data_IF_624789172229
#
_entry.id   IF_624789172229
#
_cell.length_a   1.000
_cell.length_b   1.000
_cell.length_c   1.000
_cell.angle_alpha   90.00
_cell.angle_beta   90.00
_cell.angle_gamma   90.00
#
_symmetry.space_group_name_H-M   'P 1'
#
loop_
_entity.id
_entity.type
_entity.pdbx_description
1 polymer ?
#
# COMPACT_ATOMS: atom_id res chain seq x y z
N UNK A 1 63.74 -16.05 0.62
CA UNK A 1 62.60 -14.76 0.86
C UNK A 1 61.37 -14.95 -0.27
N UNK A 2 60.50 -15.60 0.57
CA UNK A 2 59.40 -15.73 0.05
C UNK A 2 58.31 -14.60 0.29
N UNK A 3 57.99 -13.59 -1.07
CA UNK A 3 57.01 -12.59 -0.68
C UNK A 3 55.49 -13.84 -0.94
N UNK A 4 55.21 -12.81 0.15
CA UNK A 4 53.83 -13.51 0.36
C UNK A 4 52.58 -12.40 -0.42
N UNK A 5 52.13 -13.24 -1.60
CA UNK A 5 50.91 -12.67 -2.82
C UNK A 5 49.91 -12.19 -1.77
N UNK A 6 49.53 -10.87 -1.80
CA UNK A 6 48.06 -10.51 -1.26
C UNK A 6 47.14 -11.07 -2.10
N UNK A 7 46.19 -12.09 -1.31
CA UNK A 7 45.14 -11.99 -2.53
C UNK A 7 43.99 -10.50 -2.75
N UNK A 8 43.98 -10.39 -3.89
CA UNK A 8 42.95 -9.72 -4.02
C UNK A 8 41.70 -9.98 -3.91
N UNK A 9 41.31 -9.73 -3.04
CA UNK A 9 39.39 -9.69 -2.65
C UNK A 9 38.70 -9.44 -3.95
N UNK A 10 38.34 -10.29 -4.44
CA UNK A 10 37.26 -9.90 -5.92
C UNK A 10 35.97 -9.51 -5.01
N UNK A 11 35.48 -8.01 -4.85
CA UNK A 11 34.11 -8.13 -4.51
C UNK A 11 33.67 -8.22 -5.83
N UNK A 12 32.74 -9.14 -5.36
CA UNK A 12 31.39 -9.36 -6.38
C UNK A 12 30.17 -8.45 -6.79
N UNK A 13 30.26 -7.89 -8.09
CA UNK A 13 29.70 -6.74 -7.60
C UNK A 13 28.41 -7.15 -7.53
N UNK A 14 27.75 -6.20 -6.37
CA UNK A 14 26.70 -5.87 -5.88
C UNK A 14 25.37 -6.33 -6.91
N UNK A 15 24.90 -7.55 -6.69
CA UNK A 15 23.19 -7.47 -7.24
C UNK A 15 22.47 -6.30 -7.50
N UNK A 16 21.92 -5.90 -8.52
CA UNK A 16 21.29 -5.15 -8.37
C UNK A 16 20.14 -5.59 -7.61
N UNK A 17 19.26 -5.09 -6.84
CA UNK A 17 17.88 -4.87 -6.11
C UNK A 17 17.00 -5.46 -7.01
N UNK A 18 16.16 -6.18 -6.39
CA UNK A 18 14.82 -6.61 -7.15
C UNK A 18 14.00 -5.61 -6.27
N UNK A 19 12.91 -4.94 -7.44
CA UNK A 19 12.12 -3.74 -7.08
C UNK A 19 10.67 -4.41 -7.67
N UNK A 20 9.67 -4.98 -6.78
CA UNK A 20 8.07 -5.19 -7.10
C UNK A 20 7.03 -3.77 -7.25
N UNK A 21 6.49 -3.23 -8.31
CA UNK A 21 5.82 -2.00 -8.28
C UNK A 21 4.43 -3.17 -8.38
N UNK A 22 3.46 -2.84 -7.09
CA UNK A 22 2.09 -3.70 -7.08
C UNK A 22 0.87 -2.52 -7.57
N UNK A 23 0.06 -2.45 -8.36
CA UNK A 23 -1.25 -1.84 -8.88
C UNK A 23 -2.30 -2.59 -8.14
N UNK A 24 -3.10 -1.77 -7.31
CA UNK A 24 -4.27 -2.60 -7.35
C UNK A 24 -5.52 -1.54 -7.12
N UNK A 25 -7.19 -2.41 -7.09
CA UNK A 25 -8.20 -1.44 -7.38
C UNK A 25 -9.07 -0.98 -8.83
N UNK A 26 -9.10 -0.17 -9.19
CA UNK A 26 -9.81 -0.12 -10.35
C UNK A 26 -9.03 1.01 -11.41
N UNK A 27 -8.92 0.71 -12.40
CA UNK A 27 -8.25 1.84 -13.61
C UNK A 27 -9.08 2.65 -14.18
N UNK A 28 -9.95 3.30 -13.44
CA UNK A 28 -10.90 3.95 -13.68
C UNK A 28 -10.31 5.75 -14.45
N UNK A 29 -8.98 5.72 -14.76
CA UNK A 29 -8.77 7.14 -15.26
C UNK A 29 -7.09 7.08 -15.57
N UNK A 30 -6.90 5.40 -15.47
CA UNK A 30 -5.29 5.43 -15.93
C UNK A 30 -4.87 6.56 -17.02
N UNK A 31 -5.51 6.19 -17.95
CA UNK A 31 -4.98 7.13 -19.07
C UNK A 31 -4.78 8.29 -19.04
N UNK A 32 -5.11 8.91 -17.89
CA UNK A 32 -4.49 10.30 -17.15
C UNK A 32 -3.63 10.39 -15.80
N UNK A 33 -3.43 9.21 -15.08
CA UNK A 33 -2.55 9.26 -14.24
C UNK A 33 -1.21 8.63 -14.72
N UNK A 34 -1.42 7.66 -15.79
CA UNK A 34 -0.28 6.75 -16.46
C UNK A 34 0.83 7.87 -16.71
N UNK A 35 1.25 8.99 -16.91
CA UNK A 35 2.42 9.94 -17.33
C UNK A 35 3.19 9.70 -16.25
N UNK A 36 2.08 10.38 -15.39
CA UNK A 36 2.86 10.43 -13.53
C UNK A 36 3.24 9.34 -12.76
N UNK A 37 2.66 7.84 -13.41
CA UNK A 37 2.81 7.15 -13.09
C UNK A 37 4.97 5.96 -13.46
N UNK A 38 5.07 6.90 -14.75
CA UNK A 38 5.82 6.37 -15.28
C UNK A 38 6.77 7.64 -14.95
N UNK A 39 6.92 8.47 -14.84
CA UNK A 39 7.62 9.56 -14.42
C UNK A 39 7.98 9.16 -12.73
N UNK A 40 7.51 9.64 -12.20
CA UNK A 40 7.15 8.90 -10.87
C UNK A 40 7.56 8.05 -9.95
N UNK A 41 7.23 7.07 -10.56
CA UNK A 41 7.38 6.04 -9.75
C UNK A 41 8.22 4.67 -9.98
N UNK A 42 7.57 4.65 -11.98
CA UNK A 42 8.24 2.93 -12.47
C UNK A 42 9.75 3.34 -12.89
N UNK A 43 9.58 4.57 -13.74
CA UNK A 43 10.72 5.28 -13.85
C UNK A 43 12.59 5.22 -12.88
N UNK A 44 12.16 6.03 -11.91
CA UNK A 44 13.05 6.02 -10.72
C UNK A 44 13.22 4.72 -10.26
N UNK A 45 12.26 3.62 -9.97
CA UNK A 45 12.36 2.37 -9.84
C UNK A 45 13.75 1.70 -10.68
N UNK A 46 13.76 1.67 -11.76
CA UNK A 46 14.38 1.20 -12.98
C UNK A 46 15.27 1.73 -12.95
N UNK A 47 15.76 2.85 -12.39
CA UNK A 47 17.23 3.24 -12.54
C UNK A 47 17.81 3.09 -11.08
N UNK A 48 17.53 1.92 -10.16
CA UNK A 48 17.53 1.59 -9.11
C UNK A 48 17.82 0.03 -8.97
N UNK A 49 17.06 -0.48 -9.79
CA UNK A 49 17.16 -1.93 -10.20
C UNK A 49 16.27 -2.83 -11.08
N UNK A 50 15.96 -4.11 -10.71
CA UNK A 50 15.45 -4.95 -11.81
C UNK A 50 13.79 -4.34 -11.27
N UNK A 51 12.98 -3.96 -11.91
CA UNK A 51 11.71 -3.84 -11.91
C UNK A 51 10.56 -5.10 -12.43
N UNK A 52 9.68 -5.22 -11.96
CA UNK A 52 8.78 -5.59 -12.29
C UNK A 52 7.56 -5.56 -12.06
N UNK A 53 6.34 -5.26 -12.66
CA UNK A 53 5.20 -4.71 -12.25
C UNK A 53 3.92 -5.65 -12.13
N UNK A 54 3.37 -5.65 -11.51
CA UNK A 54 2.21 -6.44 -10.80
C UNK A 54 0.54 -6.10 -10.47
N UNK A 55 0.09 -6.66 -10.97
CA UNK A 55 -1.41 -5.79 -10.89
C UNK A 55 -2.57 -6.67 -10.53
N UNK A 56 -3.57 -6.11 -9.92
CA UNK A 56 -4.56 -7.03 -9.57
C UNK A 56 -5.80 -6.12 -9.79
N UNK A 57 -6.51 -5.75 -10.47
CA UNK A 57 -7.87 -5.30 -11.31
C UNK A 57 -9.17 -5.97 -11.15
N UNK A 58 -9.78 -4.80 -10.45
CA UNK A 58 -11.59 -5.11 -10.99
C UNK A 58 -12.03 -4.66 -12.45
N UNK A 59 -12.52 -5.52 -13.42
CA UNK A 59 -13.03 -5.20 -14.39
C UNK A 59 -14.51 -5.00 -14.43
N UNK A 60 -14.97 -3.91 -14.45
CA UNK A 60 -16.26 -2.86 -14.97
C UNK A 60 -16.21 -1.80 -15.56
N UNK A 61 -17.64 -1.98 -17.00
CA UNK A 61 -17.30 -0.93 -17.44
C UNK A 61 -18.28 0.05 -17.10
N UNK A 62 -18.51 0.37 -16.07
CA UNK A 62 -19.49 1.78 -15.41
C UNK A 62 -18.73 1.79 -13.91
N UNK A 63 -18.16 3.38 -13.25
CA UNK A 63 -18.34 3.30 -12.24
C UNK A 63 -19.92 4.58 -11.70
N UNK A 64 -20.00 4.38 -10.69
CA UNK A 64 -20.95 4.83 -9.73
C UNK A 64 -20.58 5.47 -8.42
N UNK A 65 -20.43 6.36 -7.72
CA UNK A 65 -20.05 6.66 -6.49
C UNK A 65 -20.77 8.31 -6.19
N UNK A 66 -21.79 7.97 -5.34
CA UNK A 66 -22.65 9.31 -5.42
C UNK A 66 -21.78 10.67 -4.05
N UNK A 67 -21.05 9.80 -3.46
CA UNK A 67 -19.94 10.63 -2.78
C UNK A 67 -19.22 11.75 -3.58
N UNK A 68 -18.63 11.04 -4.50
CA UNK A 68 -17.83 12.18 -5.09
C UNK A 68 -18.40 12.46 -6.71
N UNK A 69 -19.69 12.29 -6.59
CA UNK A 69 -20.60 12.55 -7.74
C UNK A 69 -20.00 11.45 -9.08
N UNK A 70 -19.31 10.63 -9.48
CA UNK A 70 -18.94 9.75 -10.33
C UNK A 70 -19.97 8.91 -10.85
N UNK A 71 -20.21 8.80 -12.28
CA UNK A 71 -21.63 8.36 -12.69
C UNK A 71 -21.28 7.79 -14.42
N UNK A 72 -20.10 7.56 -14.49
CA UNK A 72 -19.34 7.46 -15.57
C UNK A 72 -19.11 6.02 -16.39
N UNK A 73 -18.77 5.85 -17.51
CA UNK A 73 -18.60 4.55 -18.11
C UNK A 73 -17.01 4.70 -18.40
N UNK A 74 -16.50 3.15 -18.03
CA UNK A 74 -15.20 2.61 -17.87
C UNK A 74 -14.63 1.98 -19.10
N UNK A 75 -13.55 1.70 -19.52
CA UNK A 75 -12.88 0.87 -20.05
C UNK A 75 -12.31 -0.07 -19.21
N UNK A 76 -12.64 -1.33 -19.91
CA UNK A 76 -12.44 -2.73 -18.88
C UNK A 76 -10.86 -3.13 -19.64
N UNK A 77 -10.43 -2.56 -20.85
CA UNK A 77 -9.19 -2.67 -21.15
C UNK A 77 -8.29 -2.02 -20.70
N UNK A 78 -8.31 -0.41 -19.98
CA UNK A 78 -7.59 0.30 -19.84
C UNK A 78 -6.34 0.10 -19.16
N UNK A 79 -6.36 -1.02 -18.23
CA UNK A 79 -5.29 -1.77 -17.44
C UNK A 79 -4.35 -2.26 -18.18
N UNK A 80 -4.27 -2.36 -19.43
CA UNK A 80 -3.52 -2.66 -20.41
C UNK A 80 -2.17 -1.68 -20.74
N UNK A 81 -2.62 -0.24 -20.57
CA UNK A 81 -1.86 1.02 -20.86
C UNK A 81 -0.49 0.67 -19.68
N UNK A 82 -0.77 -0.39 -18.77
CA UNK A 82 0.37 -0.09 -17.74
C UNK A 82 1.67 -1.21 -17.80
N UNK A 83 0.91 -1.97 -19.42
CA UNK A 83 2.27 -3.04 -19.48
C UNK A 83 2.97 -3.61 -18.29
N UNK A 84 2.13 -4.43 -17.48
CA UNK A 84 2.73 -5.20 -16.29
C UNK A 84 3.30 -6.58 -16.85
N UNK A 85 3.82 -7.25 -15.99
CA UNK A 85 4.48 -8.06 -16.33
C UNK A 85 3.61 -9.32 -15.56
N UNK A 86 3.02 -9.20 -14.82
CA UNK A 86 1.39 -9.72 -14.12
C UNK A 86 0.43 -9.11 -14.02
N UNK A 87 -0.98 -9.86 -14.49
CA UNK A 87 -2.03 -8.97 -14.03
C UNK A 87 -2.95 -9.95 -13.87
N UNK A 88 -4.16 -10.18 -12.45
CA UNK A 88 -5.15 -10.66 -12.47
C UNK A 88 -6.18 -10.01 -12.42
N UNK A 89 -7.23 -10.42 -13.09
CA UNK A 89 -8.53 -9.48 -13.10
C UNK A 89 -9.61 -10.36 -12.69
N UNK A 90 -10.48 -9.42 -11.88
CA UNK A 90 -11.74 -9.84 -11.45
C UNK A 90 -13.39 -9.08 -11.80
N UNK A 91 -13.88 -9.67 -11.44
CA UNK A 91 -15.46 -9.07 -11.33
C UNK A 91 -15.63 -8.21 -10.10
N UNK A 92 -15.96 -7.54 -10.08
CA UNK A 92 -16.46 -7.12 -8.11
C UNK A 92 -17.77 -7.70 -7.49
N UNK A 93 -17.57 -7.57 -6.81
CA UNK A 93 -18.51 -8.36 -5.53
C UNK A 93 -18.15 -9.42 -4.77
N UNK A 94 -17.86 -10.88 -5.93
CA UNK A 94 -17.14 -11.76 -5.31
C UNK A 94 -16.54 -11.29 -3.72
N UNK A 95 -15.79 -11.06 -3.52
CA UNK A 95 -15.02 -10.60 -2.33
C UNK A 95 -15.53 -10.05 -1.26
N UNK A 96 -16.81 -9.18 -1.34
CA UNK A 96 -18.03 -8.92 -0.50
C UNK A 96 -18.73 -10.31 0.46
N UNK A 97 -18.95 -11.13 -0.15
CA UNK A 97 -19.23 -12.28 0.61
C UNK A 97 -18.28 -12.99 1.62
N UNK A 98 -17.29 -13.28 1.09
CA UNK A 98 -16.06 -14.16 1.56
C UNK A 98 -15.99 -13.03 2.89
N UNK A 99 -15.37 -11.68 2.46
CA UNK A 99 -15.24 -11.07 3.98
C UNK A 99 -16.50 -10.85 4.94
N UNK A 100 -17.35 -11.20 4.89
CA UNK A 100 -18.67 -11.28 5.64
C UNK A 100 -19.17 -9.79 5.26
N UNK A 101 -19.46 -8.95 4.49
CA UNK A 101 -19.73 -7.45 4.35
C UNK A 101 -20.98 -7.10 5.30
N UNK A 102 -21.85 -7.73 5.28
CA UNK A 102 -22.86 -7.64 6.13
C UNK A 102 -22.65 -7.55 7.44
N UNK A 103 -21.75 -8.49 7.97
CA UNK A 103 -21.13 -9.07 9.32
C UNK A 103 -20.38 -7.69 9.94
N UNK A 104 -19.53 -6.89 8.60
CA UNK A 104 -18.46 -5.63 8.96
C UNK A 104 -19.81 -4.39 9.13
N UNK A 105 -20.28 -4.24 8.31
CA UNK A 105 -21.72 -3.31 8.21
C UNK A 105 -22.21 -3.14 9.53
N UNK A 106 -22.66 -3.98 10.17
CA UNK A 106 -22.77 -4.61 11.40
C UNK A 106 -22.97 -3.54 12.40
N UNK A 107 -21.61 -3.46 12.40
CA UNK A 107 -20.61 -2.75 13.42
C UNK A 107 -20.46 -1.18 13.53
N UNK A 108 -21.32 -0.82 11.79
CA UNK A 108 -21.18 0.39 11.85
C UNK A 108 -20.73 0.88 10.33
N UNK A 109 -21.43 1.93 9.98
CA UNK A 109 -21.33 2.65 8.85
C UNK A 109 -20.06 3.94 8.67
N UNK A 110 -18.83 4.15 8.94
CA UNK A 110 -18.03 4.97 9.19
C UNK A 110 -18.63 6.38 8.46
N UNK A 111 -19.22 6.46 7.26
CA UNK A 111 -18.86 7.33 6.22
C UNK A 111 -21.36 7.74 6.23
N UNK A 112 -21.84 6.86 6.70
CA UNK A 112 -23.20 7.15 6.27
C UNK A 112 -23.74 7.01 4.86
N UNK A 113 -22.93 6.33 4.23
CA UNK A 113 -23.42 6.44 2.92
C UNK A 113 -23.86 4.88 2.45
N UNK A 114 -24.95 4.21 3.00
CA UNK A 114 -25.12 3.16 3.16
C UNK A 114 -24.41 1.60 2.80
N UNK A 115 -23.44 1.76 3.76
CA UNK A 115 -22.24 0.96 3.70
C UNK A 115 -21.20 0.72 1.86
N UNK A 116 -21.10 1.86 1.15
CA UNK A 116 -20.79 2.13 0.00
C UNK A 116 -19.35 2.19 -0.13
N UNK A 117 -19.26 3.10 1.54
CA UNK A 117 -17.61 3.43 1.22
C UNK A 117 -16.58 2.15 1.90
N UNK A 118 -17.64 1.31 3.01
CA UNK A 118 -17.35 0.26 3.11
C UNK A 118 -16.76 -0.77 2.04
N UNK A 119 -18.05 -0.97 1.41
CA UNK A 119 -17.64 -1.83 -0.33
C UNK A 119 -16.35 -1.61 -0.81
N UNK A 120 -16.26 -0.27 -1.17
CA UNK A 120 -15.35 -0.15 -1.76
C UNK A 120 -13.78 -0.48 -1.00
N UNK A 121 -14.08 -0.21 0.60
CA UNK A 121 -13.25 -0.84 0.67
C UNK A 121 -12.17 -1.63 0.72
N UNK A 122 -13.41 -3.08 1.30
CA UNK A 122 -13.22 -4.55 1.14
C UNK A 122 -12.24 -4.47 -0.56
N UNK A 123 -13.27 -4.26 -1.42
CA UNK A 123 -12.69 -4.00 -2.56
C UNK A 123 -11.18 -3.84 -2.72
N UNK A 124 -10.49 -2.84 -2.34
CA UNK A 124 -9.68 -2.37 -2.48
C UNK A 124 -8.36 -3.07 -1.61
N UNK A 125 -8.60 -3.72 -0.28
CA UNK A 125 -8.47 -4.63 0.64
C UNK A 125 -7.89 -6.26 0.32
N UNK A 126 -9.05 -6.21 -0.83
CA UNK A 126 -9.04 -7.78 -1.50
C UNK A 126 -7.89 -7.82 -2.63
N UNK A 127 -8.16 -6.43 -3.56
CA UNK A 127 -7.49 -6.48 -4.25
C UNK A 127 -5.99 -6.40 -4.00
N UNK A 128 -5.24 -5.11 -3.11
CA UNK A 128 -3.96 -5.20 -2.67
C UNK A 128 -3.85 -6.52 -2.24
N UNK A 129 -4.61 -7.60 -1.57
CA UNK A 129 -4.20 -8.60 -0.86
C UNK A 129 -3.81 -10.10 -2.09
N UNK A 130 -4.42 -9.97 -3.46
CA UNK A 130 -4.06 -10.42 -4.27
C UNK A 130 -3.33 -9.91 -5.04
N UNK A 131 -2.71 -8.70 -5.07
CA UNK A 131 -1.23 -8.41 -5.35
C UNK A 131 -0.11 -8.83 -4.96
N UNK A 132 -0.58 -8.23 -3.33
CA UNK A 132 0.79 -8.75 -2.51
C UNK A 132 0.78 -10.58 -2.36
N UNK A 133 -0.01 -11.03 -2.87
CA UNK A 133 0.41 -12.63 -3.01
C UNK A 133 1.45 -12.67 -4.32
N UNK A 134 0.64 -11.79 -5.26
CA UNK A 134 1.48 -12.22 -6.31
C UNK A 134 3.15 -11.66 -6.34
N UNK A 135 3.38 -10.34 -5.87
CA UNK A 135 4.62 -10.28 -5.36
C UNK A 135 5.40 -10.98 -4.14
N UNK A 136 4.46 -11.37 -3.34
CA UNK A 136 5.12 -12.23 -2.78
C UNK A 136 6.07 -13.41 -3.15
N UNK A 137 5.50 -14.16 -4.09
CA UNK A 137 6.23 -15.43 -4.72
C UNK A 137 7.25 -15.17 -5.60
N UNK A 138 7.82 -14.01 -6.04
CA UNK A 138 8.84 -13.23 -6.47
C UNK A 138 10.08 -12.79 -5.59
N UNK A 139 9.78 -12.74 -4.40
CA UNK A 139 10.31 -12.38 -3.52
C UNK A 139 11.20 -11.41 -3.92
N UNK A 140 11.16 -10.15 -3.92
CA UNK A 140 11.68 -8.50 -4.03
C UNK A 140 12.62 -7.99 -2.94
N UNK A 141 13.17 -7.28 -3.11
CA UNK A 141 14.07 -7.08 -1.75
C UNK A 141 13.62 -5.31 -1.38
N UNK A 142 12.55 -5.08 -2.52
CA UNK A 142 11.75 -3.62 -2.17
C UNK A 142 10.80 -3.95 -3.17
N UNK A 143 9.44 -3.41 -1.95
CA UNK A 143 7.77 -3.15 -2.82
C UNK A 143 7.47 -1.79 -2.33
N UNK A 144 6.88 -1.37 -3.93
CA UNK A 144 5.87 -0.11 -3.77
C UNK A 144 4.25 -0.67 -3.99
N UNK A 145 3.67 -0.19 -3.43
CA UNK A 145 1.84 -1.06 -3.90
C UNK A 145 1.66 0.83 -3.55
N UNK A 146 1.05 0.89 -4.96
CA UNK A 146 0.24 1.76 -5.44
C UNK A 146 -0.83 1.81 -6.29
N UNK A 147 -1.68 3.27 -6.17
CA UNK A 147 -2.86 3.25 -6.87
C UNK A 147 -3.02 3.74 -8.41
N UNK A 148 -3.81 3.14 -9.24
CA UNK A 148 -3.53 3.83 -10.59
C UNK A 148 -4.56 4.90 -10.85
N UNK A 149 -5.51 5.35 -9.87
CA UNK A 149 -6.81 6.56 -9.84
C UNK A 149 -5.48 7.70 -9.04
N UNK A 150 -4.00 7.52 -9.30
CA UNK A 150 -3.83 8.85 -8.09
C UNK A 150 -2.21 9.29 -9.54
N UNK A 151 -2.25 10.36 -9.87
CA UNK A 151 -1.39 11.33 -10.38
C UNK A 151 -0.38 11.79 -8.93
N UNK A 152 0.65 10.92 -9.06
CA UNK A 152 1.72 11.28 -8.46
C UNK A 152 2.53 12.68 -8.72
N UNK A 153 2.77 12.96 -7.38
CA UNK A 153 3.37 14.50 -7.89
C UNK A 153 4.97 14.73 -7.82
N UNK A 154 5.70 14.06 -7.09
CA UNK A 154 7.02 13.64 -6.43
C UNK A 154 7.45 12.44 -6.68
N UNK A 155 8.63 12.50 -7.05
CA UNK A 155 9.57 11.63 -7.62
C UNK A 155 9.98 10.63 -6.43
N UNK A 156 10.21 9.26 -6.98
CA UNK A 156 9.97 8.40 -5.48
C UNK A 156 11.35 7.77 -5.15
N UNK A 157 12.31 8.11 -5.96
CA UNK A 157 13.63 7.79 -6.31
C UNK A 157 14.46 8.11 -4.91
N UNK A 158 14.50 8.75 -4.37
CA UNK A 158 14.44 9.36 -2.33
C UNK A 158 14.41 8.50 -1.59
N UNK A 159 12.87 8.30 -1.93
CA UNK A 159 12.11 7.59 -1.08
C UNK A 159 12.76 6.09 -1.05
N UNK A 160 12.58 5.37 -2.58
CA UNK A 160 13.18 3.95 -2.64
C UNK A 160 14.57 3.78 -1.98
N UNK A 161 16.06 4.94 -2.24
CA UNK A 161 17.28 4.90 -1.95
C UNK A 161 17.12 4.26 -0.10
N UNK A 162 16.43 5.14 0.34
CA UNK A 162 16.13 5.23 2.06
C UNK A 162 15.33 4.04 2.50
N UNK A 163 14.64 3.69 1.41
CA UNK A 163 13.84 2.29 2.34
C UNK A 163 15.03 1.11 1.91
N UNK A 164 15.32 1.12 0.71
CA UNK A 164 16.49 0.00 0.53
C UNK A 164 17.57 -0.24 1.62
N UNK A 165 17.93 0.92 2.27
CA UNK A 165 18.87 0.72 3.34
C UNK A 165 18.48 0.93 5.13
N UNK A 166 17.25 0.68 5.05
CA UNK A 166 16.36 0.80 6.18
C UNK A 166 15.96 -0.60 6.61
N UNK A 167 15.67 -0.93 7.66
CA UNK A 167 15.01 -2.38 8.59
C UNK A 167 14.19 -2.74 7.97
N UNK A 168 13.79 -3.98 7.40
CA UNK A 168 12.41 -4.42 7.36
C UNK A 168 11.36 -3.96 8.02
N UNK A 169 11.70 -4.02 9.34
CA UNK A 169 10.46 -2.94 10.29
C UNK A 169 9.83 -1.57 9.67
N UNK A 170 10.77 -1.46 8.86
CA UNK A 170 9.87 0.19 8.62
C UNK A 170 9.23 0.22 7.01
N UNK A 171 7.81 0.79 7.13
CA UNK A 171 7.42 0.91 5.84
C UNK A 171 7.00 2.37 5.42
N UNK A 172 7.45 2.96 4.35
CA UNK A 172 7.40 4.47 4.12
C UNK A 172 6.18 4.84 3.69
N UNK A 173 5.50 5.50 4.23
CA UNK A 173 3.76 6.09 3.86
C UNK A 173 3.78 7.74 3.62
N UNK A 174 3.13 8.51 2.79
CA UNK A 174 2.57 10.02 2.99
C UNK A 174 2.19 10.60 3.84
N UNK A 175 2.70 11.55 4.44
CA UNK A 175 2.60 11.90 5.51
C UNK A 175 1.60 12.99 5.57
N UNK A 176 0.64 13.08 4.89
CA UNK A 176 -0.98 13.86 4.65
C UNK A 176 -1.91 12.93 4.70
N UNK A 177 -3.11 13.55 5.45
CA UNK A 177 -4.36 12.86 5.55
C UNK A 177 -4.08 11.29 6.15
N UNK A 178 -3.87 11.51 7.70
CA UNK A 178 -3.67 10.31 8.24
C UNK A 178 -4.84 9.61 9.10
N UNK A 179 -5.94 11.05 8.92
CA UNK A 179 -7.27 10.82 9.69
C UNK A 179 -7.30 10.18 11.13
N UNK A 180 -6.22 10.48 11.67
CA UNK A 180 -5.82 9.41 13.21
C UNK A 180 -5.63 8.31 12.88
N UNK A 181 -5.22 8.03 12.00
CA UNK A 181 -4.39 6.42 11.35
C UNK A 181 -3.25 6.51 10.72
N UNK A 182 -3.08 5.98 9.50
CA UNK A 182 -1.93 6.28 8.16
C UNK A 182 -2.38 6.43 6.77
N UNK A 183 -1.89 7.03 6.02
CA UNK A 183 -2.28 7.03 4.92
C UNK A 183 -2.18 6.31 4.09
N UNK A 184 -2.99 5.40 3.29
CA UNK A 184 -3.23 4.38 3.02
C UNK A 184 -3.27 4.35 1.49
N UNK A 185 -2.94 5.35 0.28
CA UNK A 185 -2.31 5.72 -1.22
C UNK A 185 -1.46 5.17 -1.68
N UNK A 186 -0.30 4.87 -0.63
CA UNK A 186 1.02 4.25 -1.07
C UNK A 186 1.69 3.68 -0.55
N UNK A 187 2.18 2.81 -0.06
CA UNK A 187 3.57 2.50 0.89
C UNK A 187 4.60 1.60 -0.10
N UNK A 188 6.18 2.29 0.90
CA UNK A 188 7.23 1.62 0.14
C UNK A 188 7.93 1.14 1.06
N UNK A 189 8.23 -0.23 1.18
CA UNK A 189 8.41 -1.38 1.87
C UNK A 189 9.75 -2.82 1.72
N UNK A 190 9.98 -3.40 2.46
CA UNK A 190 10.33 -4.62 2.15
C UNK A 190 9.30 -5.25 2.08
N UNK A 191 9.88 -6.57 1.38
CA UNK A 191 8.51 -7.58 1.03
C UNK A 191 7.99 -8.16 1.93
N UNK A 192 8.36 -8.11 3.50
CA UNK A 192 7.85 -8.36 4.81
C UNK A 192 6.52 -7.49 4.87
N UNK A 193 7.43 -6.01 4.80
CA UNK A 193 6.48 -4.83 5.42
C UNK A 193 5.12 -5.20 4.37
N UNK A 194 5.57 -5.33 3.26
CA UNK A 194 4.52 -4.83 2.43
C UNK A 194 3.85 -5.96 2.08
N UNK A 195 4.18 -7.26 2.47
CA UNK A 195 3.32 -8.13 2.65
C UNK A 195 2.34 -8.11 4.17
N UNK A 196 2.76 -7.48 5.19
CA UNK A 196 1.90 -7.32 6.02
C UNK A 196 0.64 -6.24 5.72
N UNK A 197 0.81 -5.18 5.23
CA UNK A 197 0.49 -4.25 4.66
C UNK A 197 -0.36 -4.89 3.55
N UNK A 198 -0.78 -5.09 3.02
CA UNK A 198 -0.95 -5.86 1.63
C UNK A 198 -2.02 -7.06 2.38
N UNK A 199 -1.95 -8.10 3.33
CA UNK A 199 -3.00 -8.76 3.72
C UNK A 199 -3.44 -8.38 5.25
N UNK A 200 -3.37 -7.30 5.32
CA UNK A 200 -4.51 -6.61 6.31
C UNK A 200 -5.99 -6.96 6.70
N UNK A 201 -6.10 -7.57 5.69
CA UNK A 201 -7.86 -7.59 5.12
C UNK A 201 -8.16 -8.87 6.29
N UNK A 202 -7.45 -9.89 6.17
CA UNK A 202 -7.34 -10.80 7.50
C UNK A 202 -7.50 -10.47 9.06
N UNK A 203 -7.25 -9.55 9.29
CA UNK A 203 -7.41 -8.67 10.83
C UNK A 203 -8.58 -7.93 10.52
N UNK A 204 -9.15 -7.70 10.04
CA UNK A 204 -10.84 -7.10 9.95
C UNK A 204 -11.74 -7.27 11.00
N UNK A 205 -11.87 -8.76 11.51
CA UNK A 205 -12.54 -9.44 12.93
C UNK A 205 -11.81 -9.07 14.23
N UNK A 206 -10.35 -8.89 14.19
CA UNK A 206 -9.50 -8.56 15.07
C UNK A 206 -9.64 -7.21 15.59
N UNK A 207 -9.62 -5.98 14.31
CA UNK A 207 -9.94 -4.88 14.82
C UNK A 207 -11.13 -4.47 15.10
N UNK A 208 -12.23 -4.88 14.84
CA UNK A 208 -14.15 -5.17 15.38
C UNK A 208 -14.19 -5.71 16.48
N UNK A 209 -13.34 -6.60 16.79
CA UNK A 209 -13.19 -7.15 18.33
C UNK A 209 -12.95 -6.48 19.37
N UNK A 210 -11.29 -5.38 19.00
CA UNK A 210 -10.77 -4.44 19.71
C UNK A 210 -11.57 -3.03 19.82
N UNK A 211 -12.05 -2.60 18.84
CA UNK A 211 -12.97 -1.31 18.57
C UNK A 211 -14.41 -1.12 18.82
N UNK A 212 -15.11 -2.21 18.26
CA UNK A 212 -16.53 -2.31 18.58
C UNK A 212 -17.08 -1.38 17.62
N UNK A 213 -16.32 -0.85 16.78
CA UNK A 213 -17.04 0.08 15.88
C UNK A 213 -17.03 0.25 14.05
N UNK A 214 -16.63 0.99 14.00
CA UNK A 214 -16.40 1.00 12.19
C UNK A 214 -15.59 0.84 11.65
N UNK A 215 -15.12 0.58 10.45
CA UNK A 215 -14.17 -0.04 10.06
C UNK A 215 -13.59 1.39 9.02
N UNK A 216 -12.57 2.54 9.66
CA UNK A 216 -12.22 3.65 8.92
C UNK A 216 -10.90 2.82 8.21
N UNK A 217 -10.34 3.17 6.87
CA UNK A 217 -9.26 2.98 6.57
C UNK A 217 -7.71 2.94 6.92
N UNK A 218 -7.61 4.28 7.16
CA UNK A 218 -6.52 4.93 7.83
C UNK A 218 -6.28 4.37 9.40
N UNK A 219 -7.45 4.09 9.91
CA UNK A 219 -6.86 3.31 11.34
C UNK A 219 -6.63 1.95 11.33
N UNK A 220 -7.40 1.93 10.48
CA UNK A 220 -7.37 -0.28 10.60
C UNK A 220 -6.20 0.16 9.73
N UNK A 221 -5.37 0.50 9.11
CA UNK A 221 -3.98 0.20 8.48
C UNK A 221 -3.27 0.33 9.61
N UNK A 222 -3.12 1.63 10.58
CA UNK A 222 -2.97 1.84 11.49
C UNK A 222 -2.94 0.41 12.79
N UNK A 223 -3.67 0.13 13.12
CA UNK A 223 -4.22 -1.15 14.01
C UNK A 223 -3.28 -2.11 13.05
N UNK A 224 -3.50 -2.58 12.09
CA UNK A 224 -2.26 -3.55 11.27
C UNK A 224 -1.19 -3.44 11.37
N UNK A 225 -0.42 -2.54 10.74
CA UNK A 225 1.11 -2.13 11.36
C UNK A 225 1.66 -2.41 12.66
N UNK A 226 0.74 -1.89 13.41
CA UNK A 226 0.88 -1.71 15.27
C UNK A 226 1.02 -3.96 15.23
N UNK A 227 0.11 -4.60 15.26
CA UNK A 227 -0.44 -6.01 15.28
C UNK A 227 0.99 -6.88 15.12
N UNK A 228 1.83 -5.71 13.57
CA UNK A 228 2.90 -6.72 12.62
C UNK A 228 4.40 -5.76 13.72
N UNK A 229 3.99 -4.91 13.97
CA UNK A 229 5.38 -4.59 14.73
C UNK A 229 5.85 -3.80 14.25
N UNK A 230 5.28 -2.88 12.97
CA UNK A 230 5.75 -2.14 11.94
C UNK A 230 5.71 -0.35 11.59
N UNK A 231 6.63 0.05 11.53
CA UNK A 231 6.89 1.64 11.90
C UNK A 231 6.38 2.24 10.79
N UNK A 232 5.48 2.71 10.93
CA UNK A 232 5.15 3.66 10.02
C UNK A 232 6.04 4.51 9.62
N UNK A 233 6.75 5.46 8.37
CA UNK A 233 7.87 6.14 8.36
C UNK A 233 6.70 7.31 7.03
N UNK A 234 6.73 8.71 7.92
CA UNK A 234 6.23 9.61 6.95
C UNK A 234 7.48 10.28 5.26
N UNK A 235 6.76 10.45 4.65
CA UNK A 235 7.17 10.78 3.03
C UNK A 235 6.18 12.03 2.92
N UNK A 236 7.38 13.24 2.19
CA UNK A 236 6.70 14.12 1.20
C UNK A 236 6.59 13.69 -0.03
N UNK A 237 5.85 12.59 -0.36
CA UNK A 237 5.35 11.91 -1.36
C UNK A 237 3.86 12.79 -1.97
N UNK A 238 3.09 13.18 -2.46
CA UNK A 238 2.05 13.66 -2.60
C UNK A 238 1.59 13.15 -4.03
N UNK A 239 0.50 12.68 -4.08
CA UNK A 239 -0.50 12.48 -5.35
C UNK A 239 -2.42 12.77 -4.86
N UNK A 240 -2.44 13.58 -6.44
CA UNK A 240 -4.03 14.01 -6.52
C UNK A 240 -4.92 12.98 -6.96
N UNK A 241 -6.12 12.39 -6.88
CA UNK A 241 -7.34 11.59 -6.91
C UNK A 241 -7.25 11.84 -8.38
N UNK A 242 -7.66 11.26 -9.25
CA UNK A 242 -8.27 11.67 -11.11
C UNK A 242 -9.44 10.88 -10.64
N UNK A 243 -10.49 11.28 -11.23
CA UNK A 243 -11.68 10.62 -11.15
C UNK A 243 -12.03 10.06 -13.12
N UNK A 244 -12.94 9.01 -12.77
CA UNK A 244 -13.00 8.14 -14.72
C UNK A 244 -12.87 9.74 -15.64
N UNK A 245 -13.86 10.35 -15.01
CA UNK A 245 -14.17 11.58 -16.20
C UNK A 245 -12.74 13.03 -16.35
N UNK A 246 -11.28 12.12 -16.03
CA UNK A 246 -9.89 12.98 -15.96
C UNK A 246 -10.26 14.22 -14.96
N UNK A 247 -11.19 14.30 -14.30
CA UNK A 247 -11.27 15.60 -13.18
C UNK A 247 -10.13 15.25 -12.05
N UNK A 248 -9.47 15.96 -11.85
CA UNK A 248 -8.67 16.01 -10.52
C UNK A 248 -9.24 16.63 -9.27
N UNK A 249 -8.97 15.95 -7.90
CA UNK A 249 -9.76 16.20 -6.97
C UNK A 249 -8.36 17.10 -6.33
N UNK A 250 -9.33 18.01 -5.48
CA UNK A 250 -8.55 18.98 -4.69
C UNK A 250 -7.81 18.46 -3.04
N UNK A 251 -6.58 17.84 -2.87
CA UNK A 251 -6.02 17.02 -1.42
C UNK A 251 -5.50 18.09 -0.89
N UNK A 252 -5.95 17.34 0.50
CA UNK A 252 -5.18 18.45 1.73
C UNK A 252 -3.63 18.07 1.70
N UNK A 253 -2.74 18.45 1.40
CA UNK A 253 -1.01 17.79 1.49
C UNK A 253 -0.88 18.27 2.56
N UNK A 254 -1.43 18.94 3.62
CA UNK A 254 -0.93 19.13 5.26
C UNK A 254 -0.15 18.12 5.98
N UNK A 255 1.17 18.03 6.04
CA UNK A 255 1.85 17.02 6.53
C UNK A 255 1.54 16.58 8.33
N UNK A 256 1.58 15.72 8.62
CA UNK A 256 1.12 15.29 9.86
C UNK A 256 2.34 16.08 10.56
N UNK A 257 1.63 16.47 11.94
CA UNK A 257 2.28 16.83 12.81
C UNK A 257 3.40 16.86 13.53
N UNK A 258 4.96 16.63 13.37
CA UNK A 258 6.31 15.83 14.24
C UNK A 258 5.33 15.50 15.54
N UNK A 259 4.79 15.91 16.53
CA UNK A 259 4.62 15.66 17.88
C UNK A 259 3.20 14.48 17.50
N UNK A 260 2.07 14.88 16.66
CA UNK A 260 1.58 13.39 16.15
C UNK A 260 2.58 12.27 15.97
N UNK A 261 3.42 12.49 14.73
CA UNK A 261 4.11 11.16 14.44
C UNK A 261 4.80 10.94 15.14
N UNK A 262 5.80 11.77 16.31
CA UNK A 262 6.23 10.64 17.04
C UNK A 262 5.31 9.79 18.17
N UNK A 263 4.60 10.64 18.50
CA UNK A 263 3.04 10.31 19.55
C UNK A 263 3.18 8.46 18.78
N UNK A 264 3.07 8.29 17.77
CA UNK A 264 2.67 7.38 16.60
C UNK A 264 3.93 6.51 16.96
N UNK A 265 5.39 6.73 16.59
CA UNK A 265 6.46 5.80 16.64
C UNK A 265 6.72 5.30 18.04
N UNK A 266 6.42 6.58 19.24
CA UNK A 266 6.11 5.56 20.87
C UNK A 266 5.54 4.34 20.87
N UNK A 267 4.07 4.93 20.56
CA UNK A 267 2.53 3.54 20.61
C UNK A 267 3.19 2.47 19.23
N UNK A 268 4.12 2.15 18.07
CA UNK A 268 4.50 0.84 17.75
C UNK A 268 5.22 0.52 18.23
N UNK A 269 6.41 1.63 19.01
CA UNK A 269 7.37 0.94 19.63
C UNK A 269 6.74 0.28 21.28
N UNK A 270 5.71 0.83 21.74
CA UNK A 270 5.05 0.11 23.42
C UNK A 270 5.01 -1.06 22.49
N UNK A 271 3.93 -1.35 21.11
CA UNK A 271 3.16 -2.08 21.18
C UNK A 271 4.00 -2.94 20.48
N UNK A 272 5.14 -2.98 20.16
CA UNK A 272 6.29 -4.11 19.62
C UNK A 272 6.98 -4.63 20.74
N UNK A 273 7.30 -3.65 21.84
CA UNK A 273 8.04 -4.68 23.37
C UNK A 273 6.71 -5.12 24.09
N UNK A 274 5.64 -4.74 24.25
CA UNK A 274 4.84 -5.07 25.33
C UNK A 274 4.58 -7.37 24.51
N UNK A 275 4.61 -6.92 23.11
CA UNK A 275 4.35 -8.04 22.18
C UNK A 275 5.73 -9.54 22.57
N UNK A 276 6.95 -8.86 22.77
CA UNK A 276 8.17 -9.61 22.81
C UNK A 276 8.13 -9.77 24.39
N UNK A 277 8.09 -9.15 25.18
CA UNK A 277 7.76 -9.82 26.62
C UNK A 277 6.55 -11.11 27.07
N UNK A 278 5.40 -10.44 26.10
CA UNK A 278 4.31 -11.50 25.89
C UNK A 278 4.43 -12.85 25.66
N UNK A 279 5.87 -13.30 24.24
CA UNK A 279 6.16 -13.97 23.53
C UNK A 279 7.23 -14.79 24.48
N UNK A 280 7.90 -13.91 25.12
CA UNK A 280 9.16 -14.76 26.08
C UNK A 280 8.70 -15.42 27.52
N UNK A 281 7.33 -14.75 27.88
CA UNK A 281 6.87 -15.30 28.91
C UNK A 281 5.80 -16.61 28.22
N UNK A 282 5.40 -16.62 27.28
CA UNK A 282 4.76 -18.03 26.28
C UNK A 282 5.90 -19.09 26.11
N UNK A 283 7.55 -18.95 26.01
CA UNK A 283 8.34 -19.62 25.65
C UNK A 283 9.32 -20.43 26.96
N UNK A 284 9.05 -19.58 28.26
CA UNK A 284 9.44 -20.01 29.44
C UNK A 284 8.50 -20.69 30.29
#
# INVERSE_FOLDING_TARGET
MCTAGQAVAIVEPSRRPKIAIGFFGVTRSLKWTLPSIRENIIEPARRLGDVRLFAHFYQQTHITNPRSGEDDPLDPEEYRLLECDEVRLEEPGHCLAEARYEWILSHGDAFHDGGKSLANLIHQLHSLQAVGRMINAWQPDLVVLARPDLRYHDNLENALRKQLTRSARYISVPDWQWYGGVNDRLAIGSTHACHAYANRIDLIPAYLRKTGGPLPAERFLRFSLNSHGLIPVATSITASRVRAAGRTEDENFKPISTSKMLRRYAESFLFSFLRFQKNNLINS
#
